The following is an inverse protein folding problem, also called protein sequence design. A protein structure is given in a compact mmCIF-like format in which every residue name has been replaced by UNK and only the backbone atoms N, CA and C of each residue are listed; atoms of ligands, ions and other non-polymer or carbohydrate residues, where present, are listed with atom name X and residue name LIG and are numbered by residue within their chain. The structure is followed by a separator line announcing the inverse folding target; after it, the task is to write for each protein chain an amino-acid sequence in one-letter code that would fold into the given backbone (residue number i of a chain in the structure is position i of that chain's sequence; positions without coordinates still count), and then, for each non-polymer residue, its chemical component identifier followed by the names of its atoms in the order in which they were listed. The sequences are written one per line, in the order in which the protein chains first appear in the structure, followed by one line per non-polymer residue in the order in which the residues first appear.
data_IF_287964144239
#
_entry.id   IF_287964144239
#
_cell.length_a   1.000
_cell.length_b   1.000
_cell.length_c   1.000
_cell.angle_alpha   90.00
_cell.angle_beta   90.00
_cell.angle_gamma   90.00
#
_symmetry.space_group_name_H-M   'P 1'
#
loop_
_entity.id
_entity.type
_entity.pdbx_description
1 polymer ?
#
# COMPACT_ATOMS: atom_id res chain seq x y z
N UNK A 1 -34.30 -9.47 21.04
CA UNK A 1 -33.54 -8.08 20.96
C UNK A 1 -34.28 -7.29 19.67
N UNK A 2 -34.30 -5.57 19.64
CA UNK A 2 -35.10 -5.25 18.96
C UNK A 2 -33.35 -4.08 18.61
N UNK A 3 -33.50 -4.12 17.00
CA UNK A 3 -32.12 -3.73 16.50
C UNK A 3 -31.99 -2.49 16.40
N UNK A 4 -31.25 -2.03 16.88
CA UNK A 4 -30.63 -0.47 17.27
C UNK A 4 -30.57 0.28 16.11
N UNK A 5 -31.21 1.37 15.94
CA UNK A 5 -30.89 2.31 14.54
C UNK A 5 -30.41 4.07 15.10
N UNK A 6 -29.23 3.60 16.03
CA UNK A 6 -28.36 4.67 16.54
C UNK A 6 -27.62 4.34 15.27
N UNK A 7 -27.36 5.50 14.63
CA UNK A 7 -25.68 5.58 13.16
C UNK A 7 -24.76 4.83 14.29
N UNK A 8 -24.27 5.32 15.46
CA UNK A 8 -23.37 5.24 16.92
C UNK A 8 -22.98 3.12 16.98
N UNK A 9 -24.13 2.78 16.87
CA UNK A 9 -24.35 1.92 16.78
C UNK A 9 -24.61 0.35 15.29
N UNK A 10 -23.97 1.27 14.53
CA UNK A 10 -23.74 0.22 13.23
C UNK A 10 -22.84 -0.02 13.31
N UNK A 11 -22.71 -1.73 13.42
CA UNK A 11 -21.30 -2.44 13.05
C UNK A 11 -21.15 -2.38 11.20
N UNK A 12 -20.01 -1.65 11.28
CA UNK A 12 -19.91 -1.86 9.67
C UNK A 12 -19.43 -3.02 9.31
N UNK A 13 -20.50 -3.80 8.20
CA UNK A 13 -20.45 -5.18 7.91
C UNK A 13 -19.34 -5.36 6.77
N UNK A 14 -17.92 -5.31 6.82
CA UNK A 14 -17.01 -5.27 6.04
C UNK A 14 -15.89 -5.00 7.20
N UNK A 15 -14.43 -6.35 7.31
CA UNK A 15 -13.20 -5.68 8.08
C UNK A 15 -12.69 -4.45 7.20
N UNK A 16 -11.86 -3.83 8.23
CA UNK A 16 -11.61 -2.32 7.84
C UNK A 16 -10.59 -2.44 6.44
N UNK A 17 -10.94 -1.37 5.19
CA UNK A 17 -10.49 -1.51 4.03
C UNK A 17 -8.97 -0.98 4.71
N UNK A 18 -8.17 -1.97 4.95
CA UNK A 18 -6.57 -2.05 4.27
C UNK A 18 -6.05 -1.73 3.00
N UNK A 19 -6.79 -0.48 2.57
CA UNK A 19 -6.72 -0.03 1.40
C UNK A 19 -6.19 1.51 1.10
N UNK A 20 -4.80 1.74 0.97
CA UNK A 20 -4.61 3.45 1.01
C UNK A 20 -4.62 4.06 2.31
N UNK A 21 -4.00 2.83 3.33
CA UNK A 21 -4.25 3.31 5.06
C UNK A 21 -2.29 3.17 5.98
N UNK A 22 -2.50 4.24 6.47
CA UNK A 22 -0.82 3.71 7.73
C UNK A 22 -1.63 2.84 8.63
N UNK A 23 -0.67 2.12 8.61
CA UNK A 23 -0.86 0.58 9.72
C UNK A 23 0.76 0.51 10.60
N UNK A 24 0.27 -0.16 11.50
CA UNK A 24 1.67 -0.63 12.73
C UNK A 24 1.21 -1.92 12.69
N UNK A 25 2.45 -3.02 12.20
CA UNK A 25 2.01 -4.01 12.18
C UNK A 25 2.29 -4.09 13.98
N UNK A 26 1.28 -4.56 14.84
CA UNK A 26 1.33 -5.14 16.18
C UNK A 26 2.14 -6.22 16.85
N UNK A 27 1.43 -7.39 15.77
CA UNK A 27 2.45 -8.60 15.80
C UNK A 27 2.03 -9.63 14.27
N UNK A 28 3.09 -9.97 13.99
CA UNK A 28 3.20 -11.08 12.71
C UNK A 28 3.45 -12.34 13.58
N UNK A 29 3.06 -13.48 13.35
CA UNK A 29 2.34 -14.51 13.99
C UNK A 29 2.11 -15.87 12.97
N UNK A 30 2.90 -17.08 12.83
CA UNK A 30 2.76 -18.24 11.90
C UNK A 30 1.43 -18.70 12.56
N UNK A 31 0.11 -18.57 11.70
CA UNK A 31 -0.67 -19.19 12.09
C UNK A 31 -1.21 -20.26 11.62
N UNK A 32 -2.59 -21.33 12.12
CA UNK A 32 -3.01 -22.08 10.90
C UNK A 32 -4.53 -21.43 10.82
N UNK A 33 -5.09 -20.79 9.46
CA UNK A 33 -6.03 -20.32 8.92
C UNK A 33 -6.96 -21.00 8.83
N UNK A 34 -8.00 -21.53 9.35
CA UNK A 34 -9.03 -22.37 9.44
C UNK A 34 -9.98 -22.25 8.72
N UNK A 35 -10.67 -21.01 7.96
CA UNK A 35 -11.70 -20.41 7.31
C UNK A 35 -13.16 -20.76 7.45
N UNK A 36 -12.65 -20.38 8.69
CA UNK A 36 -14.50 -21.00 9.35
C UNK A 36 -14.72 -22.72 8.88
N UNK A 37 -13.86 -23.41 8.78
CA UNK A 37 -14.25 -24.32 8.43
C UNK A 37 -14.66 -24.77 7.29
N UNK A 38 -14.56 -24.00 6.10
CA UNK A 38 -15.19 -24.01 4.71
C UNK A 38 -14.31 -24.70 3.88
N UNK A 39 -12.80 -24.68 3.88
CA UNK A 39 -11.47 -25.29 3.50
C UNK A 39 -10.81 -26.04 4.40
N UNK A 40 -10.14 -26.66 4.28
CA UNK A 40 -8.97 -27.39 4.78
C UNK A 40 -8.13 -26.02 5.77
N UNK A 41 -7.75 -26.00 6.79
CA UNK A 41 -6.76 -25.31 8.01
C UNK A 41 -5.80 -25.41 6.58
N UNK A 42 -5.16 -23.94 6.89
CA UNK A 42 -3.97 -23.81 6.10
C UNK A 42 -2.76 -22.87 6.58
N UNK A 43 -1.49 -23.38 6.66
CA UNK A 43 -0.62 -22.55 7.45
C UNK A 43 -0.49 -20.78 6.52
N UNK A 44 -0.28 -20.28 7.58
CA UNK A 44 -0.16 -18.74 7.35
C UNK A 44 0.74 -17.95 8.33
N UNK A 45 1.18 -16.77 7.57
CA UNK A 45 1.34 -15.91 9.22
C UNK A 45 0.35 -14.47 8.80
N UNK A 46 0.07 -14.80 10.54
CA UNK A 46 -1.24 -13.79 10.62
C UNK A 46 -0.45 -12.61 10.99
N UNK A 47 -0.73 -11.50 10.22
CA UNK A 47 -0.41 -10.29 10.81
C UNK A 47 -1.42 -9.79 11.40
N UNK A 48 -1.16 -8.86 12.52
CA UNK A 48 -2.47 -7.86 13.50
C UNK A 48 -1.95 -6.54 12.93
N UNK A 49 -2.88 -5.63 12.32
CA UNK A 49 -2.35 -4.36 11.82
C UNK A 49 -2.93 -3.41 13.24
N UNK A 50 -2.47 -2.43 13.38
CA UNK A 50 -3.29 -1.24 14.19
C UNK A 50 -3.66 -0.22 12.83
N UNK A 51 -4.70 0.47 12.99
CA UNK A 51 -5.22 1.30 11.99
C UNK A 51 -5.95 2.40 13.37
N UNK A 52 -5.46 4.14 13.25
CA UNK A 52 -6.30 4.85 14.09
C UNK A 52 -6.40 3.63 15.17
N UNK A 53 -7.49 3.87 16.26
CA UNK A 53 -7.64 3.15 17.38
C UNK A 53 -8.31 1.27 17.19
N UNK A 54 -8.25 1.00 16.35
CA UNK A 54 -8.86 -0.53 15.47
C UNK A 54 -7.71 -1.34 15.23
N UNK A 55 -7.67 -2.60 15.50
CA UNK A 55 -7.10 -4.07 15.09
C UNK A 55 -7.86 -4.83 13.93
N UNK A 56 -7.31 -4.79 13.02
CA UNK A 56 -7.47 -6.23 12.04
C UNK A 56 -6.29 -6.95 11.71
N UNK A 57 -6.62 -8.38 12.20
CA UNK A 57 -5.94 -9.33 11.82
C UNK A 57 -6.00 -9.87 10.15
N UNK A 58 -5.19 -10.17 9.38
CA UNK A 58 -4.70 -10.71 7.84
C UNK A 58 -3.81 -11.62 8.03
N UNK A 59 -4.61 -12.62 6.66
CA UNK A 59 -3.72 -13.97 7.17
C UNK A 59 -3.06 -13.92 5.76
N UNK A 60 -1.85 -14.09 5.55
CA UNK A 60 -0.74 -14.57 4.19
C UNK A 60 -0.23 -15.84 4.59
N UNK A 61 -1.29 -16.56 3.24
CA UNK A 61 -1.06 -18.03 2.84
C UNK A 61 0.53 -18.57 2.81
N UNK A 62 1.48 -19.17 3.64
CA UNK A 62 2.62 -19.49 3.15
C UNK A 62 2.79 -21.22 1.98
N UNK A 63 1.17 -21.59 2.20
CA UNK A 63 1.71 -22.85 1.00
C UNK A 63 0.68 -23.95 1.83
N UNK A 64 0.65 -25.62 1.51
CA UNK A 64 -0.11 -26.12 1.85
C UNK A 64 0.45 -26.68 3.30
N UNK A 65 -0.63 -27.53 4.31
CA UNK A 65 -0.78 -28.29 5.45
C UNK A 65 0.68 -29.31 5.16
N UNK A 66 0.42 -29.92 4.02
CA UNK A 66 1.31 -31.13 3.69
C UNK A 66 3.11 -30.29 3.41
N UNK A 67 3.39 -29.26 3.26
CA UNK A 67 4.51 -28.01 2.97
C UNK A 67 4.99 -27.69 4.22
N UNK A 68 4.25 -27.43 5.16
CA UNK A 68 4.22 -26.62 6.55
C UNK A 68 3.93 -27.08 7.84
N UNK A 69 4.32 -27.15 8.80
CA UNK A 69 3.44 -27.24 10.59
C UNK A 69 4.23 -26.20 11.27
N UNK A 70 2.92 -25.21 11.35
CA UNK A 70 3.23 -23.95 12.14
C UNK A 70 3.43 -24.57 13.88
N UNK A 71 4.32 -24.71 14.41
CA UNK A 71 4.40 -24.73 16.13
C UNK A 71 3.60 -24.37 16.79
N UNK A 72 3.02 -24.70 17.91
CA UNK A 72 2.37 -24.31 18.84
C UNK A 72 2.71 -22.65 19.32
N UNK A 73 3.96 -22.28 19.23
CA UNK A 73 4.61 -20.77 19.84
C UNK A 73 4.19 -20.17 18.37
N UNK A 74 3.75 -20.82 17.46
CA UNK A 74 2.98 -19.14 16.65
C UNK A 74 4.89 -18.44 16.09
N UNK A 75 5.79 -18.74 16.50
CA UNK A 75 7.18 -18.11 16.67
C UNK A 75 7.62 -18.68 15.06
N UNK A 76 7.53 -20.12 15.13
CA UNK A 76 8.44 -20.95 14.38
C UNK A 76 7.50 -21.98 13.11
N UNK A 77 8.15 -22.28 11.62
CA UNK A 77 7.34 -23.22 11.21
C UNK A 77 8.64 -23.87 10.79
N UNK A 78 8.02 -25.52 10.63
CA UNK A 78 8.88 -26.53 10.44
C UNK A 78 8.54 -27.22 8.65
N UNK A 79 9.40 -27.07 7.81
CA UNK A 79 8.91 -27.49 6.80
C UNK A 79 9.20 -29.18 6.73
N UNK A 80 7.63 -29.64 5.92
CA UNK A 80 7.92 -31.36 6.07
C UNK A 80 8.71 -31.99 4.94
N UNK A 81 9.14 -33.17 4.86
CA UNK A 81 9.68 -34.00 3.81
C UNK A 81 9.28 -33.76 2.50
N UNK A 82 7.75 -33.08 2.33
CA UNK A 82 7.23 -32.95 1.09
C UNK A 82 8.50 -31.50 0.42
N UNK A 83 8.73 -30.68 1.60
CA UNK A 83 9.67 -29.30 1.38
C UNK A 83 10.91 -29.28 1.82
N UNK A 84 11.96 -30.61 1.20
CA UNK A 84 13.06 -30.52 1.93
C UNK A 84 13.55 -29.42 2.09
N UNK A 85 13.70 -28.40 1.17
CA UNK A 85 14.54 -27.38 0.51
C UNK A 85 14.17 -25.80 1.51
N UNK A 86 13.39 -26.31 2.36
CA UNK A 86 12.51 -24.97 3.37
C UNK A 86 12.51 -23.78 2.57
N UNK A 87 11.64 -23.85 1.27
CA UNK A 87 11.65 -22.62 0.90
C UNK A 87 10.16 -22.66 0.19
N UNK A 88 9.77 -21.35 0.80
CA UNK A 88 8.28 -20.61 0.16
C UNK A 88 8.04 -20.61 -1.44
N UNK A 89 6.86 -21.31 -1.71
CA UNK A 89 6.37 -20.91 -2.97
C UNK A 89 6.20 -19.63 -3.26
N UNK A 90 6.77 -19.10 -4.39
CA UNK A 90 6.53 -17.55 -4.50
C UNK A 90 4.99 -17.26 -5.22
N UNK A 91 3.92 -18.20 -5.58
CA UNK A 91 2.99 -18.47 -5.93
C UNK A 91 1.83 -18.17 -4.38
N UNK A 92 2.52 -17.85 -2.83
CA UNK A 92 1.69 -17.65 -1.51
C UNK A 92 2.09 -16.38 -1.02
N UNK A 93 0.80 -16.17 -0.68
CA UNK A 93 0.39 -14.46 -0.34
C UNK A 93 1.91 -13.94 0.82
N UNK A 94 2.67 -14.60 1.24
CA UNK A 94 3.38 -14.25 2.20
C UNK A 94 4.92 -13.78 1.75
N UNK A 95 5.10 -14.86 0.39
CA UNK A 95 6.29 -14.38 -0.09
C UNK A 95 5.91 -12.96 -0.98
N UNK A 96 4.92 -12.58 -1.23
CA UNK A 96 4.19 -11.51 -2.18
C UNK A 96 4.66 -10.51 -1.32
N UNK A 97 4.19 -10.70 -0.41
CA UNK A 97 4.15 -9.63 1.38
C UNK A 97 5.81 -9.37 0.77
N UNK A 98 6.18 -10.03 1.41
CA UNK A 98 7.65 -9.86 1.90
C UNK A 98 8.14 -9.21 0.47
N UNK A 99 8.55 -9.43 -0.78
CA UNK A 99 8.37 -9.13 -1.80
C UNK A 99 8.30 -7.38 -2.01
N UNK A 100 7.40 -7.21 -1.71
CA UNK A 100 6.75 -5.63 -1.90
C UNK A 100 7.16 -4.62 -0.95
N UNK A 101 7.47 -5.67 0.70
CA UNK A 101 8.23 -4.85 1.72
C UNK A 101 9.71 -4.63 1.25
N UNK A 102 10.38 -5.90 0.50
CA UNK A 102 11.92 -5.19 0.14
C UNK A 102 11.70 -4.20 -0.10
N UNK A 103 11.05 -3.90 -1.78
CA UNK A 103 10.54 -2.76 -2.54
C UNK A 103 10.13 -1.56 -2.04
N UNK A 104 9.47 -1.74 -1.33
CA UNK A 104 9.37 -0.35 -0.15
C UNK A 104 10.41 -0.04 0.81
N UNK A 105 11.81 -0.55 0.54
CA UNK A 105 13.17 -0.35 1.36
C UNK A 105 13.63 -1.24 2.48
N UNK A 106 12.60 -2.22 3.29
CA UNK A 106 12.96 -3.08 4.05
C UNK A 106 14.27 -3.95 3.65
N UNK A 107 15.31 -4.13 5.07
CA UNK A 107 16.43 -4.80 4.55
C UNK A 107 16.54 -6.10 4.00
N UNK A 108 16.55 -6.78 3.18
CA UNK A 108 16.42 -8.24 2.71
C UNK A 108 17.34 -9.19 3.87
N UNK A 109 18.52 -8.25 4.09
CA UNK A 109 19.28 -9.25 4.99
C UNK A 109 18.34 -9.88 6.20
N UNK A 110 17.56 -8.87 7.12
CA UNK A 110 17.27 -9.19 8.09
C UNK A 110 16.01 -10.63 8.07
N UNK A 111 15.61 -10.64 6.70
CA UNK A 111 14.76 -11.63 6.10
C UNK A 111 15.53 -13.14 6.56
N UNK A 112 16.80 -13.10 6.60
CA UNK A 112 17.44 -14.34 6.23
C UNK A 112 17.39 -15.54 7.66
N UNK A 113 16.83 -14.13 8.64
CA UNK A 113 17.40 -14.84 9.76
C UNK A 113 16.22 -15.83 10.21
N UNK A 114 14.95 -15.80 9.77
CA UNK A 114 13.65 -16.37 9.80
C UNK A 114 12.83 -16.10 11.11
N UNK A 115 13.25 -15.51 11.42
CA UNK A 115 12.25 -14.54 12.80
C UNK A 115 11.54 -13.40 12.51
N UNK A 116 9.81 -14.00 12.62
CA UNK A 116 8.89 -13.62 12.14
C UNK A 116 8.31 -12.41 13.05
N UNK A 117 9.32 -12.19 14.57
CA UNK A 117 8.60 -11.27 15.57
C UNK A 117 9.76 -9.55 15.20
N UNK A 118 10.18 -10.18 14.21
CA UNK A 118 11.34 -8.64 13.66
C UNK A 118 10.17 -7.74 12.61
N UNK A 119 9.46 -8.07 12.67
CA UNK A 119 8.20 -7.18 11.96
C UNK A 119 7.07 -7.04 12.78
N UNK A 120 7.51 -6.60 14.20
CA UNK A 120 6.68 -6.83 15.13
C UNK A 120 6.78 -4.69 15.64
N UNK A 121 6.28 -4.19 15.59
CA UNK A 121 6.45 -2.14 15.50
C UNK A 121 6.59 -1.50 14.28
N UNK A 122 6.79 -2.61 12.74
CA UNK A 122 6.96 -1.88 11.62
C UNK A 122 5.36 -0.96 11.26
N UNK A 123 6.03 0.19 11.07
CA UNK A 123 4.37 0.97 10.64
C UNK A 123 4.81 1.09 9.67
N UNK A 124 3.51 1.07 8.15
CA UNK A 124 3.73 1.06 7.13
C UNK A 124 2.64 1.82 6.48
N UNK A 125 2.53 2.07 5.03
CA UNK A 125 1.60 2.41 4.21
C UNK A 125 0.79 0.95 3.21
N UNK A 126 -0.28 0.58 3.67
CA UNK A 126 -0.60 -0.52 3.24
C UNK A 126 -1.91 0.10 1.66
N UNK A 127 -1.63 -0.84 0.46
CA UNK A 127 -1.93 -0.58 -0.57
C UNK A 127 -2.54 -2.05 -0.84
N UNK A 128 -4.22 -2.18 -1.81
CA UNK A 128 -4.68 -3.44 -1.87
C UNK A 128 -4.13 -3.84 -3.44
N UNK A 129 -4.02 -5.08 -4.01
CA UNK A 129 -3.43 -5.53 -5.51
C UNK A 129 -4.30 -6.38 -5.61
N UNK A 130 -4.74 -7.02 -6.42
CA UNK A 130 -5.46 -8.05 -6.85
C UNK A 130 -4.10 -9.07 -6.67
N UNK A 131 -4.93 -10.41 -6.07
CA UNK A 131 -4.22 -11.78 -6.31
C UNK A 131 -4.51 -12.30 -7.73
N UNK A 132 -3.42 -12.52 -8.25
CA UNK A 132 -3.25 -13.50 -9.65
C UNK A 132 -3.20 -14.64 -9.63
N UNK A 133 -3.56 -15.34 -10.37
CA UNK A 133 -3.93 -16.88 -10.53
C UNK A 133 -2.51 -17.21 -11.56
N UNK A 134 -1.24 -17.40 -10.96
CA UNK A 134 -0.63 -17.60 -11.63
C UNK A 134 -0.11 -18.68 -12.61
N UNK A 135 -1.42 -19.80 -12.75
CA UNK A 135 -1.83 -20.08 -14.10
C UNK A 135 -1.96 -19.92 -15.00
N UNK A 136 -3.11 -19.02 -14.68
CA UNK A 136 -3.66 -18.28 -15.70
C UNK A 136 -3.43 -16.48 -16.24
N UNK A 137 -2.38 -16.00 -15.23
CA UNK A 137 -2.09 -14.81 -15.54
C UNK A 137 -3.12 -13.70 -14.73
N UNK A 138 -4.37 -14.26 -14.78
CA UNK A 138 -5.37 -13.39 -14.62
C UNK A 138 -6.14 -13.01 -12.93
N UNK A 139 -6.63 -11.90 -12.61
CA UNK A 139 -6.53 -11.76 -11.22
C UNK A 139 -7.60 -13.34 -11.00
N UNK A 140 -7.72 -13.42 -10.07
CA UNK A 140 -8.31 -14.61 -8.77
C UNK A 140 -9.96 -13.65 -8.15
N UNK A 141 -10.85 -14.11 -8.71
CA UNK A 141 -12.39 -13.99 -8.11
C UNK A 141 -12.85 -14.50 -7.33
N UNK A 142 -14.14 -13.67 -6.24
CA UNK A 142 -14.38 -14.68 -5.13
C UNK A 142 -15.67 -15.05 -5.62
N UNK A 143 -16.42 -16.02 -4.97
CA UNK A 143 -17.73 -16.38 -5.33
C UNK A 143 -18.60 -15.74 -5.48
N UNK A 144 -18.58 -14.22 -5.85
CA UNK A 144 -19.51 -13.27 -6.29
C UNK A 144 -18.98 -12.53 -7.08
N UNK A 145 -17.83 -13.24 -8.09
CA UNK A 145 -17.11 -12.77 -9.27
C UNK A 145 -16.61 -11.26 -8.47
N UNK A 146 -16.19 -11.45 -7.96
CA UNK A 146 -15.10 -10.03 -7.73
C UNK A 146 -13.81 -10.19 -7.31
N UNK A 147 -13.12 -9.18 -7.81
CA UNK A 147 -11.93 -9.38 -7.78
C UNK A 147 -11.30 -9.53 -6.36
N UNK A 148 -10.61 -10.83 -6.02
CA UNK A 148 -9.79 -10.93 -4.36
C UNK A 148 -8.51 -10.01 -4.71
N UNK A 149 -8.71 -9.05 -3.97
CA UNK A 149 -7.49 -8.79 -3.35
C UNK A 149 -6.92 -8.83 -2.20
N UNK A 150 -5.11 -8.61 -2.14
CA UNK A 150 -4.66 -8.41 -0.64
C UNK A 150 -4.04 -7.33 -0.20
N UNK A 151 -3.95 -6.58 0.89
CA UNK A 151 -2.97 -5.74 1.26
C UNK A 151 -1.26 -6.13 1.17
N UNK A 152 -0.44 -4.94 0.87
CA UNK A 152 0.52 -5.11 0.24
C UNK A 152 1.57 -3.79 0.99
N UNK A 153 2.71 -4.01 1.54
CA UNK A 153 3.01 -2.67 2.00
C UNK A 153 3.66 -1.98 0.47
N UNK A 154 3.54 -0.10 0.26
CA UNK A 154 4.08 0.26 -0.75
C UNK A 154 4.92 0.88 0.22
N UNK A 155 5.36 1.75 0.71
CA UNK A 155 6.21 2.32 1.72
C UNK A 155 6.07 2.17 3.55
N UNK A 156 7.39 2.28 3.88
CA UNK A 156 7.61 2.00 5.28
C UNK A 156 7.65 3.44 5.49
N UNK A 157 7.07 3.24 6.59
CA UNK A 157 7.05 4.61 7.75
C UNK A 157 7.97 5.15 8.29
N UNK A 158 8.20 3.71 9.82
CA UNK A 158 9.60 3.82 10.62
C UNK A 158 9.49 2.09 10.63
N UNK A 159 11.07 1.71 10.79
CA UNK A 159 11.48 0.35 11.37
C UNK A 159 10.69 -0.19 12.63
N UNK A 160 10.46 -1.04 13.13
CA UNK A 160 10.85 -1.36 14.88
C UNK A 160 11.62 -0.68 15.77
N UNK A 161 10.41 -0.18 16.97
CA UNK A 161 11.53 0.49 18.16
C UNK A 161 12.44 1.68 17.17
N UNK A 162 11.96 2.53 16.02
CA UNK A 162 12.20 3.92 15.59
C UNK A 162 10.77 4.64 15.87
N UNK A 163 11.29 6.04 16.54
CA UNK A 163 10.21 6.70 16.57
C UNK A 163 9.52 7.30 14.84
N UNK A 164 8.51 6.87 14.62
CA UNK A 164 7.88 7.66 13.54
C UNK A 164 8.37 8.81 13.07
N UNK A 165 9.03 8.84 12.17
CA UNK A 165 9.87 10.26 11.86
C UNK A 165 8.85 11.07 11.73
N UNK A 166 8.36 12.19 12.23
CA UNK A 166 7.58 12.79 12.60
C UNK A 166 7.11 13.72 10.97
N UNK A 167 5.84 12.69 10.68
CA UNK A 167 5.63 12.75 9.31
C UNK A 167 4.07 12.52 8.58
N UNK A 168 3.29 13.62 9.09
CA UNK A 168 2.26 14.14 8.79
C UNK A 168 2.97 14.71 7.64
N UNK A 169 3.24 14.17 6.58
CA UNK A 169 3.54 14.85 5.34
C UNK A 169 2.78 13.88 4.16
N UNK A 170 2.80 14.12 3.40
CA UNK A 170 1.60 14.09 1.84
C UNK A 170 3.19 13.05 1.55
N UNK A 171 2.77 11.65 0.62
CA UNK A 171 3.75 11.13 0.13
C UNK A 171 4.48 11.88 -0.53
N UNK A 172 5.92 11.53 -1.14
CA UNK A 172 6.96 12.69 -1.69
C UNK A 172 6.65 12.84 -2.95
N UNK A 173 5.43 12.08 -3.88
CA UNK A 173 4.73 12.57 -4.84
C UNK A 173 3.48 13.21 -4.72
N UNK A 174 2.72 12.94 -3.17
CA UNK A 174 1.27 13.86 -3.13
C UNK A 174 2.24 15.43 -2.72
N UNK A 175 3.36 15.64 -2.51
CA UNK A 175 3.97 16.57 -2.32
C UNK A 175 4.27 17.34 -3.44
N UNK A 176 4.91 16.76 -3.97
CA UNK A 176 5.45 16.76 -5.40
C UNK A 176 3.95 17.38 -6.78
N UNK A 177 2.71 16.76 -6.08
CA UNK A 177 1.58 16.67 -6.98
C UNK A 177 0.64 18.13 -6.41
N UNK A 178 0.80 18.52 -4.99
CA UNK A 178 0.47 19.47 -4.30
C UNK A 178 0.87 20.55 -4.74
N UNK A 179 2.40 20.47 -4.66
CA UNK A 179 3.07 22.08 -5.26
C UNK A 179 2.78 21.93 -6.87
N UNK A 180 2.48 20.83 -7.57
CA UNK A 180 2.64 21.14 -9.08
C UNK A 180 1.11 21.58 -9.29
N UNK A 181 0.18 21.30 -8.34
CA UNK A 181 -1.12 21.54 -8.73
C UNK A 181 -1.48 23.33 -8.24
N UNK A 182 -0.53 23.73 -6.51
CA UNK A 182 -0.14 25.20 -6.61
C UNK A 182 0.32 25.83 -7.19
N UNK A 183 1.89 25.52 -8.09
CA UNK A 183 2.30 26.27 -9.33
C UNK A 183 1.38 26.86 -10.50
N UNK A 184 0.87 25.53 -11.14
CA UNK A 184 -0.23 25.72 -12.59
C UNK A 184 -1.70 26.44 -12.07
N UNK A 185 -2.21 26.06 -10.83
CA UNK A 185 -3.60 27.19 -10.90
C UNK A 185 -2.76 28.52 -10.84
N UNK A 186 -1.97 28.90 -9.89
CA UNK A 186 -1.42 30.23 -9.56
C UNK A 186 -0.94 30.97 -10.82
N UNK A 187 -0.41 30.03 -12.07
CA UNK A 187 0.20 30.58 -13.64
C UNK A 187 -1.05 30.67 -13.93
N UNK A 188 -2.21 29.85 -14.16
CA UNK A 188 -3.16 30.34 -14.79
C UNK A 188 -4.17 31.34 -14.02
N UNK A 189 -4.65 31.52 -12.89
CA UNK A 189 -4.49 32.77 -12.61
C UNK A 189 -3.68 34.04 -13.06
N UNK A 190 -3.01 33.96 -12.66
CA UNK A 190 -1.33 35.14 -13.17
C UNK A 190 -1.81 35.51 -14.87
N UNK A 191 -2.04 34.12 -15.74
CA UNK A 191 -2.50 34.74 -17.16
C UNK A 191 -3.76 35.03 -16.98
N UNK A 192 -4.49 35.47 -16.47
CA UNK A 192 -6.19 35.80 -16.94
C UNK A 192 -6.96 34.54 -16.72
N UNK A 193 -6.85 33.81 -16.37
CA UNK A 193 -7.83 32.45 -16.33
C UNK A 193 -7.45 31.55 -17.25
N UNK A 194 -6.35 31.50 -18.02
CA UNK A 194 -6.06 30.80 -19.38
C UNK A 194 -4.20 30.60 -19.90
N UNK A 195 -4.22 30.03 -19.76
CA UNK A 195 -2.45 29.63 -20.27
C UNK A 195 -2.26 28.35 -20.99
N UNK A 196 -1.68 28.99 -22.18
CA UNK A 196 -1.01 27.99 -23.03
C UNK A 196 0.22 27.19 -22.48
N UNK A 197 0.09 25.80 -22.62
CA UNK A 197 1.30 25.09 -22.02
C UNK A 197 2.74 25.23 -22.47
N UNK A 198 2.85 25.84 -23.74
CA UNK A 198 3.92 26.60 -24.09
C UNK A 198 4.88 27.84 -23.58
N UNK A 199 3.47 28.12 -22.41
CA UNK A 199 4.37 29.06 -21.90
C UNK A 199 4.45 28.59 -20.09
N UNK A 200 4.02 27.30 -19.88
CA UNK A 200 3.99 26.54 -18.64
C UNK A 200 5.70 26.99 -18.27
N UNK A 201 6.61 26.02 -18.97
CA UNK A 201 8.31 26.25 -18.86
C UNK A 201 8.31 27.09 -17.52
N UNK A 202 8.96 28.36 -18.45
CA UNK A 202 8.83 29.56 -17.97
C UNK A 202 8.31 29.31 -16.45
N UNK A 203 7.14 29.63 -16.78
CA UNK A 203 5.85 30.10 -15.31
C UNK A 203 6.60 28.91 -13.78
N UNK A 204 6.93 27.81 -14.24
CA UNK A 204 7.13 26.71 -13.28
C UNK A 204 8.22 27.11 -12.57
N UNK A 205 9.46 27.57 -13.82
CA UNK A 205 10.74 28.07 -12.97
C UNK A 205 11.06 29.22 -12.39
N UNK A 206 9.94 30.05 -12.54
CA UNK A 206 9.89 31.10 -11.90
C UNK A 206 9.23 30.86 -10.45
N UNK A 207 8.49 30.43 -10.55
CA UNK A 207 7.98 29.79 -9.40
C UNK A 207 8.63 29.29 -7.96
N UNK A 208 9.60 28.14 -8.62
CA UNK A 208 10.60 27.03 -8.08
C UNK A 208 11.73 27.78 -7.97
N UNK A 209 12.03 29.12 -8.10
CA UNK A 209 13.39 29.80 -8.12
C UNK A 209 13.66 29.89 -6.96
N UNK A 210 14.41 29.49 -5.68
CA UNK A 210 15.08 29.06 -4.79
C UNK A 210 15.04 27.65 -4.19
N UNK A 211 14.22 26.90 -4.77
CA UNK A 211 13.59 25.71 -4.28
C UNK A 211 15.03 24.60 -5.43
N UNK A 212 15.62 23.93 -4.30
CA UNK A 212 16.52 22.58 -4.44
C UNK A 212 16.52 21.58 -4.38
N UNK A 213 17.28 21.03 -4.88
CA UNK A 213 17.25 19.75 -4.85
C UNK A 213 16.32 18.45 -5.62
N UNK A 214 16.02 17.72 -5.33
CA UNK A 214 14.97 16.50 -6.17
C UNK A 214 13.76 16.81 -6.38
N UNK A 215 12.68 17.86 -5.43
CA UNK A 215 11.60 18.16 -5.43
C UNK A 215 11.20 19.28 -6.67
N UNK A 216 12.50 19.87 -6.71
CA UNK A 216 12.11 21.03 -8.09
C UNK A 216 12.37 20.08 -9.42
N UNK A 217 13.17 19.19 -9.51
CA UNK A 217 13.00 18.10 -10.38
C UNK A 217 11.60 17.51 -11.06
N UNK A 218 11.39 17.03 -10.04
CA UNK A 218 10.17 16.24 -9.76
C UNK A 218 9.26 16.87 -10.18
N UNK A 219 8.87 17.90 -9.64
CA UNK A 219 7.76 19.19 -9.84
C UNK A 219 7.76 19.85 -11.54
N UNK A 220 8.81 19.92 -11.67
CA UNK A 220 9.22 20.56 -12.97
C UNK A 220 8.76 19.09 -14.12
N UNK A 221 9.02 18.06 -14.05
CA UNK A 221 8.45 17.23 -14.74
C UNK A 221 7.43 16.86 -14.58
N UNK A 222 6.76 16.74 -13.77
CA UNK A 222 5.27 16.05 -13.55
C UNK A 222 4.69 17.45 -14.37
N UNK A 223 4.76 18.60 -13.69
CA UNK A 223 3.98 19.76 -14.61
C UNK A 223 3.79 19.69 -15.95
N UNK A 224 4.98 18.73 -16.85
CA UNK A 224 4.93 19.22 -18.18
C UNK A 224 4.14 17.38 -18.87
N UNK A 225 4.01 16.62 -17.98
CA UNK A 225 2.94 15.56 -18.58
C UNK A 225 1.71 15.87 -19.10
N UNK A 226 1.34 15.45 -20.06
CA UNK A 226 -0.32 15.71 -20.27
C UNK A 226 -1.09 14.97 -19.70
N UNK A 227 -0.72 13.63 -19.34
CA UNK A 227 -1.42 12.72 -18.39
C UNK A 227 -1.59 13.50 -17.30
N UNK A 228 -1.10 13.95 -16.79
CA UNK A 228 -1.07 15.11 -15.66
C UNK A 228 -2.08 16.06 -15.45
N UNK A 229 -1.77 16.99 -16.59
CA UNK A 229 -2.61 18.42 -16.98
C UNK A 229 -4.16 17.89 -17.79
N UNK A 230 -4.60 16.75 -18.11
CA UNK A 230 -5.52 16.33 -18.64
C UNK A 230 -6.63 15.56 -17.51
N UNK A 231 -5.82 14.92 -16.25
CA UNK A 231 -6.63 14.53 -15.33
C UNK A 231 -6.66 15.15 -13.93
N UNK A 232 -7.30 16.33 -14.12
CA UNK A 232 -7.17 17.34 -12.87
C UNK A 232 -8.87 18.39 -12.93
N UNK A 233 -9.44 18.36 -11.56
CA UNK A 233 -10.44 19.16 -11.56
C UNK A 233 -10.43 20.76 -11.26
N UNK A 234 -8.89 21.47 -11.26
CA UNK A 234 -8.86 22.37 -10.86
C UNK A 234 -8.75 23.08 -11.88
N UNK A 235 -8.74 22.72 -13.14
CA UNK A 235 -8.69 23.21 -14.60
C UNK A 235 -8.97 21.97 -15.66
N UNK A 236 -9.43 23.25 -16.54
CA UNK A 236 -9.28 22.20 -18.26
C UNK A 236 -8.45 22.02 -19.22
N UNK A 237 -8.05 20.83 -19.63
CA UNK A 237 -7.20 20.85 -20.40
C UNK A 237 -7.33 20.67 -22.22
N UNK A 238 -7.68 21.45 -22.79
CA UNK A 238 -8.03 21.21 -24.29
C UNK A 238 -7.08 21.99 -25.33
N UNK A 239 -6.96 21.30 -26.25
CA UNK A 239 -6.11 22.18 -27.33
C UNK A 239 -4.60 22.60 -27.21
N UNK A 240 -4.41 22.37 -25.99
CA UNK A 240 -2.78 22.84 -25.32
C UNK A 240 -3.10 23.94 -24.53
N UNK A 241 -4.41 24.14 -24.11
CA UNK A 241 -4.67 25.58 -23.81
C UNK A 241 -5.40 24.99 -22.18
N UNK A 242 -4.58 25.50 -20.71
CA UNK A 242 -5.24 25.44 -19.29
C UNK A 242 -5.99 26.10 -19.32
N UNK A 243 -7.69 26.39 -18.96
CA UNK A 243 -8.69 27.03 -18.34
C UNK A 243 -8.82 26.59 -17.23
N UNK A 244 -8.73 27.79 -15.96
CA UNK A 244 -9.27 27.67 -14.50
C UNK A 244 -10.69 27.04 -14.82
N UNK A 245 -11.29 26.28 -13.82
CA UNK A 245 -12.48 25.38 -13.75
C UNK A 245 -13.60 26.06 -13.31
#
# INVERSE_FOLDING_TARGET
MKPSFNPDDFVEGGGLPLNDVEATIVTARYATQDYAGKFEPSPAVKITYQVGDATEDQYYSIGSSSMWVVRSNGLEVDSTEQNRDGRFSKKANWPVFCTELVKAGYDKARLLNGEITQFDGLQVHLIRIPQIDFRTGKPMKDAKDREKTMPIVDRILALPGEKKAGGGAASSDDAVIDKAVEIISKAIEDAGGALEKKALPSKILMALKGTKGDLKTKVTTLCLKDEFLGGRDEWNYEDGVLVAA
#
